data_IF_232022643882
#
_entry.id   IF_232022643882
#
_cell.length_a   1.000
_cell.length_b   1.000
_cell.length_c   1.000
_cell.angle_alpha   90.00
_cell.angle_beta   90.00
_cell.angle_gamma   90.00
#
_symmetry.space_group_name_H-M   'P 1'
#
loop_
_entity.id
_entity.type
_entity.pdbx_description
1 polymer ?
#
# COMPACT_ATOMS: atom_id res chain seq x y z
N UNK A 1 -4.56 12.53 1.94
CA UNK A 1 -4.09 13.53 2.19
C UNK A 1 -3.12 13.99 1.20
N UNK A 2 -1.75 13.11 0.91
CA UNK A 2 -0.67 13.37 -0.68
C UNK A 2 -1.31 14.52 -1.94
N UNK A 3 -2.70 14.22 -2.53
CA UNK A 3 -3.22 14.76 -3.40
C UNK A 3 -3.92 16.82 -2.94
N UNK A 4 -3.84 16.27 -1.50
CA UNK A 4 -4.10 18.03 -1.46
C UNK A 4 -2.30 18.91 -1.06
N UNK A 5 -1.46 18.66 -0.66
CA UNK A 5 -0.30 19.39 -0.82
C UNK A 5 0.11 19.83 -2.17
N UNK A 6 0.30 21.17 -2.23
CA UNK A 6 0.77 22.02 -3.44
C UNK A 6 2.31 22.49 -2.97
N UNK A 7 2.95 21.90 -1.89
CA UNK A 7 4.57 22.53 -1.84
C UNK A 7 5.34 21.14 -1.45
N UNK A 8 6.27 20.87 -2.34
CA UNK A 8 7.49 19.99 -1.88
C UNK A 8 7.63 19.60 -0.96
N UNK A 9 7.91 20.19 -0.10
CA UNK A 9 8.55 19.56 1.38
C UNK A 9 7.04 19.12 2.00
N UNK A 10 5.39 19.30 1.52
CA UNK A 10 4.50 19.04 2.40
C UNK A 10 4.63 17.14 1.78
N UNK A 11 4.81 17.37 0.26
CA UNK A 11 4.79 15.69 -0.43
C UNK A 11 5.80 15.25 0.22
N UNK A 12 7.28 15.39 0.62
CA UNK A 12 7.76 14.35 1.35
C UNK A 12 8.03 14.30 2.80
N UNK A 13 7.18 15.14 3.42
CA UNK A 13 6.61 14.61 4.74
C UNK A 13 5.42 13.97 5.05
N UNK A 14 4.79 13.60 4.16
CA UNK A 14 3.46 12.39 3.92
C UNK A 14 4.40 11.28 3.70
N UNK A 15 5.22 11.55 2.30
CA UNK A 15 5.85 10.08 2.04
C UNK A 15 6.85 9.71 2.97
N UNK A 16 7.35 10.29 3.93
CA UNK A 16 8.09 10.05 5.64
C UNK A 16 7.01 8.93 5.92
N UNK A 17 5.63 10.03 6.45
CA UNK A 17 5.07 9.45 7.64
C UNK A 17 4.58 8.37 6.71
N UNK A 18 4.18 7.52 6.06
CA UNK A 18 3.56 6.81 5.34
C UNK A 18 4.51 5.71 5.24
N UNK A 19 5.98 5.92 4.88
CA UNK A 19 6.29 5.06 4.82
C UNK A 19 7.21 4.77 6.71
N UNK A 20 7.32 5.48 7.15
CA UNK A 20 7.68 4.93 8.38
C UNK A 20 5.64 4.22 9.41
N UNK A 21 4.94 4.26 8.66
CA UNK A 21 3.95 3.55 9.51
C UNK A 21 3.79 2.32 8.50
N UNK A 22 4.31 1.92 7.20
CA UNK A 22 4.41 1.23 6.41
C UNK A 22 5.38 0.07 6.97
N UNK A 23 6.43 0.79 6.96
CA UNK A 23 7.64 -0.05 7.44
C UNK A 23 7.89 -1.20 8.32
N UNK A 24 6.94 -1.43 9.50
CA UNK A 24 6.64 -2.25 10.71
C UNK A 24 4.95 -2.95 10.47
N UNK A 25 4.82 -2.85 9.07
CA UNK A 25 3.50 -3.84 9.44
C UNK A 25 3.31 -4.77 9.07
N UNK A 26 4.42 -5.15 8.02
CA UNK A 26 4.75 -6.38 7.48
C UNK A 26 5.62 -7.41 8.45
N UNK A 27 6.60 -6.73 9.35
CA UNK A 27 7.33 -7.58 9.94
C UNK A 27 6.15 -7.73 11.52
N UNK A 28 5.36 -6.93 11.86
CA UNK A 28 4.39 -7.06 12.84
C UNK A 28 3.46 -7.79 12.82
N UNK A 29 2.80 -8.12 11.50
CA UNK A 29 1.80 -8.97 11.55
C UNK A 29 2.35 -10.67 11.21
N UNK A 30 3.56 -10.76 10.95
CA UNK A 30 5.13 -12.20 10.54
C UNK A 30 4.62 -12.31 12.29
N UNK A 31 5.12 -11.60 13.15
CA UNK A 31 5.19 -11.88 14.05
C UNK A 31 4.60 -12.26 15.17
N UNK A 32 3.12 -11.03 14.95
CA UNK A 32 1.35 -11.24 15.66
C UNK A 32 1.47 -13.32 15.11
N UNK A 33 1.46 -13.48 13.78
CA UNK A 33 1.05 -14.64 13.81
C UNK A 33 1.95 -15.93 14.05
N UNK A 34 3.10 -15.81 14.53
CA UNK A 34 4.17 -16.39 15.05
C UNK A 34 3.54 -17.02 16.23
N UNK A 35 3.13 -15.90 16.88
CA UNK A 35 2.60 -16.21 18.77
C UNK A 35 1.52 -17.43 18.62
N UNK A 36 0.35 -17.13 17.55
CA UNK A 36 -1.00 -17.77 17.40
C UNK A 36 -1.16 -19.14 17.26
N UNK A 37 0.00 -19.52 16.02
CA UNK A 37 0.15 -20.44 15.27
C UNK A 37 1.50 -21.37 15.29
N UNK A 38 1.07 -22.53 15.36
CA UNK A 38 1.80 -23.48 15.09
C UNK A 38 3.00 -23.50 13.94
N UNK A 39 4.09 -24.23 13.83
CA UNK A 39 5.11 -23.99 12.70
C UNK A 39 4.28 -24.70 11.16
N UNK A 40 3.87 -25.47 11.60
CA UNK A 40 3.42 -26.28 10.44
C UNK A 40 2.04 -25.69 9.29
N UNK A 41 1.17 -24.62 10.37
CA UNK A 41 -0.06 -24.43 9.73
C UNK A 41 0.19 -22.78 9.34
N UNK A 42 1.59 -22.59 9.77
CA UNK A 42 2.07 -20.98 9.76
C UNK A 42 2.23 -20.37 8.65
N UNK A 43 3.04 -22.09 7.44
CA UNK A 43 3.30 -21.50 6.52
C UNK A 43 1.93 -21.08 5.51
N UNK A 44 0.92 -21.94 5.01
CA UNK A 44 -0.18 -21.56 4.94
C UNK A 44 -1.13 -20.65 5.05
N UNK A 45 -1.12 -20.25 6.17
CA UNK A 45 -1.67 -18.85 6.73
C UNK A 45 -1.13 -17.26 5.82
N UNK A 46 0.35 -17.57 5.75
CA UNK A 46 0.69 -16.46 5.62
C UNK A 46 1.75 -16.49 3.94
N UNK A 47 1.07 -17.48 3.46
CA UNK A 47 0.89 -17.96 2.26
C UNK A 47 0.05 -17.18 1.74
N UNK A 48 -1.69 -17.19 2.45
CA UNK A 48 -2.70 -16.62 2.34
C UNK A 48 -2.49 -15.54 2.28
N UNK A 49 -1.97 -14.64 3.30
CA UNK A 49 -1.78 -13.42 3.79
C UNK A 49 -1.04 -12.44 2.58
N UNK A 50 0.28 -12.93 2.09
CA UNK A 50 1.29 -12.70 1.00
C UNK A 50 0.35 -12.31 -0.21
N UNK A 51 -0.20 -13.78 -0.57
CA UNK A 51 -1.08 -13.54 -1.71
C UNK A 51 -2.30 -12.64 -2.14
N UNK A 52 -2.84 -12.13 -0.62
CA UNK A 52 -4.02 -10.72 -0.80
C UNK A 52 -3.08 -9.69 -0.79
N UNK A 53 -1.84 -9.67 -0.62
CA UNK A 53 -0.84 -8.31 -0.25
C UNK A 53 -0.73 -8.29 -2.39
N UNK A 54 -0.47 -9.47 -2.69
CA UNK A 54 -0.03 -9.74 -3.96
C UNK A 54 -1.26 -8.85 -5.27
N UNK A 55 -2.28 -9.52 -4.96
CA UNK A 55 -3.45 -8.98 -5.28
C UNK A 55 -4.17 -7.41 -5.19
N UNK A 56 -3.88 -7.38 -3.83
CA UNK A 56 -4.06 -6.04 -4.08
C UNK A 56 -2.87 -5.06 -4.63
N UNK A 57 -1.82 -5.46 -4.66
CA UNK A 57 -0.85 -4.55 -5.52
C UNK A 57 -1.38 -4.54 -7.11
N UNK A 58 -1.54 -5.95 -7.90
CA UNK A 58 -1.78 -6.11 -8.70
C UNK A 58 -3.08 -5.04 -9.12
N UNK A 59 -4.50 -5.29 -8.20
CA UNK A 59 -5.83 -4.43 -8.67
C UNK A 59 -5.20 -2.78 -8.46
N UNK A 60 -4.45 -2.50 -7.68
CA UNK A 60 -3.55 -0.85 -7.27
C UNK A 60 -3.16 -0.84 -8.85
N UNK A 61 -1.94 -1.59 -9.25
CA UNK A 61 -1.18 -1.29 -10.77
C UNK A 61 -2.46 -0.92 -12.02
N UNK A 62 -3.36 -1.93 -11.55
CA UNK A 62 -4.59 -1.84 -12.72
C UNK A 62 -5.37 -0.83 -12.85
N UNK A 63 -5.88 0.02 -11.71
CA UNK A 63 -6.63 1.02 -11.53
C UNK A 63 -5.74 2.51 -11.90
N UNK A 64 -4.41 2.34 -11.11
CA UNK A 64 -3.23 3.30 -11.80
C UNK A 64 -3.06 3.35 -13.80
N UNK A 65 -3.40 2.72 -14.21
CA UNK A 65 -3.50 2.47 -15.36
C UNK A 65 -4.64 2.32 -16.27
N UNK A 66 -5.58 2.56 -15.56
CA UNK A 66 -7.06 3.04 -15.74
C UNK A 66 -7.29 4.81 -15.68
N UNK A 67 -6.58 5.22 -15.08
CA UNK A 67 -7.01 6.24 -14.34
C UNK A 67 -5.67 7.14 -15.07
N UNK A 68 -4.29 6.39 -16.09
CA UNK A 68 -3.34 7.05 -16.54
C UNK A 68 -3.96 7.25 -17.93
N UNK A 69 -5.00 6.94 -18.46
CA UNK A 69 -5.63 6.74 -19.88
C UNK A 69 -6.78 8.12 -19.57
N UNK A 70 -7.10 8.70 -18.23
CA UNK A 70 -8.40 9.46 -18.40
C UNK A 70 -7.65 10.78 -18.49
N UNK A 71 -7.86 11.79 -19.42
CA UNK A 71 -7.08 13.25 -19.99
C UNK A 71 -8.87 13.93 -18.89
N UNK A 72 -8.06 14.53 -17.88
CA UNK A 72 -9.12 15.24 -16.81
C UNK A 72 -8.09 16.55 -16.65
N UNK A 73 -9.10 17.35 -16.07
CA UNK A 73 -8.11 18.82 -15.75
C UNK A 73 -7.42 18.65 -14.47
N UNK A 74 -7.14 17.75 -14.04
CA UNK A 74 -6.07 17.06 -12.49
C UNK A 74 -5.32 16.19 -12.88
N UNK A 75 -3.61 16.11 -13.00
CA UNK A 75 -2.93 15.93 -13.06
C UNK A 75 -3.21 13.77 -12.65
N UNK A 76 -2.76 13.15 -13.46
CA UNK A 76 -3.31 11.48 -13.43
C UNK A 76 -2.82 10.92 -11.67
N UNK A 77 -1.42 12.01 -11.51
CA UNK A 77 -0.64 11.34 -10.29
C UNK A 77 -1.80 11.30 -8.74
N UNK A 78 -2.30 12.40 -8.88
CA UNK A 78 -3.33 12.99 -7.63
C UNK A 78 -4.77 12.48 -7.56
N UNK A 79 -5.10 11.82 -8.66
CA UNK A 79 -5.98 11.25 -8.61
C UNK A 79 -6.14 9.27 -7.95
N UNK A 80 -4.57 9.18 -8.43
CA UNK A 80 -4.00 7.84 -7.73
C UNK A 80 -4.21 8.42 -5.99
N UNK A 81 -3.91 9.78 -5.34
CA UNK A 81 -2.84 9.79 -4.39
C UNK A 81 -4.83 10.19 -3.74
N UNK A 82 -6.01 10.19 -3.95
CA UNK A 82 -7.02 10.50 -3.57
C UNK A 82 -8.39 9.24 -3.28
N UNK A 83 -7.60 8.34 -4.54
CA UNK A 83 -9.02 6.86 -4.18
C UNK A 83 -7.60 6.08 -3.61
#
# INVERSE_FOLDING_TARGET
>A
CQAACTNFGGLITCRLVIGLAEAGLLPGILFYLGFWYRNFEYATRVGIVHSSFSIAGAFSGLLAAGIANLHGTLSAWRWISIL
#
